data_IF_485960134086
#
_entry.id   IF_485960134086
#
_cell.length_a   1.000
_cell.length_b   1.000
_cell.length_c   1.000
_cell.angle_alpha   90.00
_cell.angle_beta   90.00
_cell.angle_gamma   90.00
#
_symmetry.space_group_name_H-M   'P 1'
#
loop_
_entity.id
_entity.type
_entity.pdbx_description
1 polymer ?
#
# COMPACT_ATOMS: atom_id res chain seq x y z
N UNK A 1 -25.98 -22.36 14.59
CA UNK A 1 -25.27 -22.26 13.01
C UNK A 1 -24.02 -22.78 13.57
N UNK A 2 -23.44 -23.90 13.06
CA UNK A 2 -21.86 -24.39 13.40
C UNK A 2 -21.47 -23.11 11.73
N UNK A 3 -19.98 -22.96 12.03
CA UNK A 3 -19.04 -22.55 11.28
C UNK A 3 -18.58 -23.41 10.11
N UNK A 4 -18.88 -23.40 9.12
CA UNK A 4 -18.76 -24.24 7.81
C UNK A 4 -17.06 -24.06 7.19
N UNK A 5 -16.38 -23.39 8.26
CA UNK A 5 -14.65 -23.07 7.08
C UNK A 5 -13.85 -22.91 8.93
N UNK A 6 -13.18 -24.09 8.75
CA UNK A 6 -11.87 -23.82 9.80
C UNK A 6 -10.32 -23.92 9.92
N UNK A 7 -10.19 -24.45 8.55
CA UNK A 7 -9.09 -23.91 7.88
C UNK A 7 -8.92 -22.59 7.56
N UNK A 8 -7.71 -22.04 7.78
CA UNK A 8 -7.52 -20.37 7.32
C UNK A 8 -7.56 -19.92 6.09
N UNK A 9 -6.94 -20.78 5.04
CA UNK A 9 -7.04 -20.95 3.45
C UNK A 9 -8.12 -21.31 3.14
N UNK A 10 -8.94 -22.02 3.90
CA UNK A 10 -10.64 -21.99 3.25
C UNK A 10 -11.45 -21.42 3.26
N UNK A 11 -10.92 -20.19 4.65
CA UNK A 11 -11.64 -18.95 5.12
C UNK A 11 -11.32 -18.17 4.31
N UNK A 12 -9.95 -18.21 3.71
CA UNK A 12 -9.67 -16.83 2.65
C UNK A 12 -10.17 -17.17 1.11
N UNK A 13 -10.40 -18.26 1.10
CA UNK A 13 -10.81 -18.48 -0.60
C UNK A 13 -12.14 -18.59 -0.73
N UNK A 14 -12.66 -18.58 0.42
CA UNK A 14 -14.22 -18.35 0.89
C UNK A 14 -14.88 -16.42 0.67
N UNK A 15 -13.95 -16.07 1.40
CA UNK A 15 -13.79 -14.70 1.45
C UNK A 15 -13.85 -14.02 0.40
N UNK A 16 -12.87 -14.03 -0.52
CA UNK A 16 -12.12 -14.05 -2.24
C UNK A 16 -13.46 -14.08 -3.32
N UNK A 17 -13.81 -15.32 -2.52
CA UNK A 17 -14.94 -15.67 -3.33
C UNK A 17 -16.51 -15.02 -3.67
N UNK A 18 -16.63 -15.11 -2.06
CA UNK A 18 -18.11 -13.89 -1.82
C UNK A 18 -17.43 -12.50 -2.64
N UNK A 19 -16.59 -11.86 -2.07
CA UNK A 19 -16.13 -10.85 -2.83
C UNK A 19 -16.46 -10.73 -4.47
N UNK A 20 -15.57 -11.40 -5.06
CA UNK A 20 -16.04 -11.68 -6.15
C UNK A 20 -17.28 -11.34 -7.18
N UNK A 21 -18.25 -12.38 -6.05
CA UNK A 21 -19.74 -12.63 -6.95
C UNK A 21 -20.16 -11.13 -6.63
N UNK A 22 -19.87 -10.93 -5.04
CA UNK A 22 -20.58 -9.17 -4.97
C UNK A 22 -20.03 -8.21 -5.72
N UNK A 23 -19.11 -8.11 -6.07
CA UNK A 23 -18.60 -7.22 -6.92
C UNK A 23 -19.24 -7.38 -8.51
N UNK A 24 -19.79 -8.37 -8.59
CA UNK A 24 -19.83 -8.39 -9.98
C UNK A 24 -21.46 -8.86 -10.11
N UNK A 25 -22.26 -8.69 -8.73
CA UNK A 25 -23.64 -7.99 -8.81
C UNK A 25 -23.75 -6.90 -8.90
N UNK A 26 -22.59 -6.19 -8.46
CA UNK A 26 -22.55 -5.05 -7.99
C UNK A 26 -21.85 -3.90 -9.41
N UNK A 27 -22.02 -4.76 -10.11
CA UNK A 27 -21.26 -4.34 -11.48
C UNK A 27 -20.03 -3.38 -11.64
N UNK A 28 -19.43 -3.92 -10.39
CA UNK A 28 -17.83 -2.97 -9.82
C UNK A 28 -16.61 -4.12 -10.30
N UNK A 29 -17.00 -5.02 -11.00
CA UNK A 29 -15.69 -5.85 -11.47
C UNK A 29 -14.47 -5.25 -11.68
N UNK A 30 -13.18 -5.28 -10.75
CA UNK A 30 -12.42 -4.70 -11.26
C UNK A 30 -11.40 -5.27 -12.23
N UNK A 31 -10.45 -4.34 -13.30
CA UNK A 31 -9.83 -4.62 -14.25
C UNK A 31 -8.82 -6.22 -13.88
N UNK A 32 -8.64 -7.11 -14.37
CA UNK A 32 -7.56 -8.51 -14.25
C UNK A 32 -6.63 -7.90 -13.30
N UNK A 33 -5.63 -6.55 -14.11
CA UNK A 33 -4.61 -6.26 -13.64
C UNK A 33 -4.31 -5.48 -12.18
N UNK A 34 -5.69 -4.91 -11.67
CA UNK A 34 -5.65 -4.48 -10.55
C UNK A 34 -7.29 -5.39 -9.59
N UNK A 35 -7.09 -6.48 -10.00
CA UNK A 35 -8.02 -7.18 -8.79
C UNK A 35 -7.59 -7.98 -7.64
N UNK A 36 -6.43 -8.05 -8.04
CA UNK A 36 -5.75 -8.82 -6.40
C UNK A 36 -6.07 -7.77 -5.63
N UNK A 37 -5.24 -6.53 -5.93
CA UNK A 37 -5.26 -5.51 -4.92
C UNK A 37 -6.52 -4.73 -4.42
N UNK A 38 -7.64 -4.79 -5.49
CA UNK A 38 -9.07 -4.82 -5.15
C UNK A 38 -9.54 -5.34 -4.19
N UNK A 39 -9.88 -6.81 -4.12
CA UNK A 39 -10.12 -7.82 -3.35
C UNK A 39 -9.72 -7.87 -2.16
N UNK A 40 -8.33 -7.42 -2.40
CA UNK A 40 -7.63 -7.62 -0.77
C UNK A 40 -7.71 -6.47 0.15
N UNK A 41 -7.98 -5.41 -0.65
CA UNK A 41 -8.33 -4.26 0.27
C UNK A 41 -9.78 -4.29 0.98
N UNK A 42 -10.89 -5.03 0.04
CA UNK A 42 -12.22 -5.12 0.28
C UNK A 42 -12.40 -6.41 1.25
N UNK A 43 -11.72 -7.49 1.16
CA UNK A 43 -11.08 -8.41 2.35
C UNK A 43 -11.11 -7.91 3.09
N UNK A 44 -9.54 -7.07 3.50
CA UNK A 44 -9.58 -6.54 4.94
C UNK A 44 -10.53 -5.55 5.49
N UNK A 45 -11.34 -4.82 4.96
CA UNK A 45 -11.88 -3.45 5.30
C UNK A 45 -13.75 -4.01 5.65
N UNK A 46 -14.07 -4.68 4.36
CA UNK A 46 -15.11 -4.98 4.39
C UNK A 46 -16.21 -4.11 3.73
N UNK A 47 -15.59 -3.69 2.85
CA UNK A 47 -16.19 -2.08 2.34
C UNK A 47 -16.14 -2.06 0.35
N UNK A 48 -16.88 -2.00 0.05
CA UNK A 48 -16.86 -2.19 -1.15
C UNK A 48 -16.64 -1.28 -2.12
N UNK A 49 -16.71 -0.07 -1.39
CA UNK A 49 -16.56 1.30 -2.00
C UNK A 49 -14.88 1.80 -2.19
N UNK A 50 -13.70 0.76 -1.54
CA UNK A 50 -13.13 0.95 -2.46
C UNK A 50 -12.52 -0.16 -3.80
N UNK A 51 -13.39 -0.51 -4.48
CA UNK A 51 -13.93 -0.80 -5.71
C UNK A 51 -13.32 0.43 -6.96
N UNK A 52 -14.34 1.59 -6.53
CA UNK A 52 -14.77 2.84 -7.19
C UNK A 52 -13.53 3.73 -6.73
N UNK A 53 -12.89 3.68 -5.29
CA UNK A 53 -11.92 4.62 -4.81
C UNK A 53 -10.55 4.25 -5.36
N UNK A 54 -9.94 3.12 -5.54
CA UNK A 54 -8.93 2.83 -5.31
C UNK A 54 -8.60 3.59 -7.33
N UNK A 55 -7.38 3.97 -7.15
CA UNK A 55 -7.43 4.63 -8.45
C UNK A 55 -6.06 4.29 -9.15
N UNK A 56 -5.28 3.81 -9.93
CA UNK A 56 -3.99 3.02 -10.58
C UNK A 56 -3.66 4.26 -11.47
N UNK A 57 -2.41 4.54 -11.53
CA UNK A 57 -1.66 4.84 -12.88
C UNK A 57 -1.30 3.54 -13.42
N UNK A 58 -1.29 3.71 -15.35
CA UNK A 58 -1.56 2.92 -15.92
C UNK A 58 -0.29 1.73 -15.70
N UNK A 59 -0.18 0.30 -15.30
CA UNK A 59 0.79 -0.50 -15.28
C UNK A 59 1.14 0.04 -13.65
N UNK A 60 0.76 0.17 -12.88
CA UNK A 60 1.44 0.06 -11.62
C UNK A 60 1.55 -0.77 -10.60
N UNK A 61 0.47 -1.92 -11.00
CA UNK A 61 0.72 -3.29 -10.26
C UNK A 61 2.08 -4.06 -11.26
N UNK A 62 2.06 -4.05 -12.21
CA UNK A 62 3.02 -4.54 -12.52
C UNK A 62 4.77 -4.05 -12.62
N UNK A 63 4.76 -2.71 -12.03
CA UNK A 63 6.05 -1.83 -12.26
C UNK A 63 6.15 -2.29 -10.51
N UNK A 64 5.53 -2.48 -9.62
CA UNK A 64 5.45 -2.73 -8.41
C UNK A 64 5.71 -4.36 -7.86
N UNK A 65 5.11 -5.20 -8.63
CA UNK A 65 5.96 -6.57 -8.76
C UNK A 65 7.08 -6.72 -9.06
N UNK A 66 7.57 -5.84 -10.51
CA UNK A 66 9.07 -6.15 -11.04
C UNK A 66 10.18 -5.25 -9.76
N UNK A 67 9.62 -4.39 -9.21
CA UNK A 67 10.61 -3.70 -8.30
C UNK A 67 10.73 -4.74 -6.78
N UNK A 68 9.58 -5.12 -6.79
CA UNK A 68 9.49 -6.35 -5.74
C UNK A 68 10.60 -7.55 -5.68
N UNK A 69 10.50 -7.66 -7.09
CA UNK A 69 11.45 -9.07 -7.78
C UNK A 69 12.84 -8.82 -7.75
N UNK A 70 12.83 -7.19 -7.78
CA UNK A 70 14.46 -6.33 -7.95
C UNK A 70 14.74 -6.02 -6.50
N UNK A 71 13.98 -6.09 -5.52
CA UNK A 71 14.57 -6.58 -3.82
C UNK A 71 14.09 -5.13 -3.49
N UNK A 72 13.16 -4.41 -3.84
CA UNK A 72 12.86 -3.25 -3.64
C UNK A 72 12.41 -2.64 -2.42
N UNK A 73 13.36 -1.75 -1.30
CA UNK A 73 12.27 -1.53 0.29
C UNK A 73 10.81 -1.10 0.45
N UNK A 74 10.64 -1.31 1.16
CA UNK A 74 9.37 -0.93 1.47
C UNK A 74 9.41 -0.04 2.75
N UNK A 75 9.01 1.26 2.25
CA UNK A 75 9.07 2.36 3.30
C UNK A 75 7.62 2.46 4.02
N UNK A 76 7.37 2.68 5.14
CA UNK A 76 6.13 3.11 5.56
C UNK A 76 6.37 4.38 6.32
N UNK A 77 4.62 4.82 6.58
CA UNK A 77 4.74 6.25 7.13
C UNK A 77 3.73 5.69 8.74
N UNK A 78 3.78 4.30 9.44
CA UNK A 78 3.42 3.75 10.24
C UNK A 78 4.12 2.51 10.55
N UNK A 79 4.02 2.31 11.92
CA UNK A 79 4.86 0.85 12.35
C UNK A 79 3.34 -0.27 12.15
N UNK A 80 2.12 0.71 12.63
CA UNK A 80 0.89 -0.30 12.20
C UNK A 80 0.93 -1.08 10.74
N UNK A 81 1.28 0.10 9.86
CA UNK A 81 1.98 -0.81 8.35
C UNK A 81 2.75 -1.52 8.07
N UNK A 82 3.91 -1.46 8.86
CA UNK A 82 4.93 -1.95 9.06
C UNK A 82 4.56 -3.32 9.51
N UNK A 83 3.66 -3.49 10.65
CA UNK A 83 3.50 -4.60 11.36
C UNK A 83 2.76 -5.56 10.70
N UNK A 84 1.43 -4.86 9.53
CA UNK A 84 0.60 -5.54 9.05
C UNK A 84 1.22 -6.73 7.76
N UNK A 85 2.56 -6.13 7.05
CA UNK A 85 3.57 -6.43 5.95
C UNK A 85 3.77 -7.72 6.30
N UNK A 86 3.79 -8.41 5.15
CA UNK A 86 3.86 -10.13 5.08
C UNK A 86 5.19 -10.65 5.49
N UNK A 87 6.01 -11.04 6.18
CA UNK A 87 7.18 -11.59 6.57
C UNK A 87 7.47 -12.34 5.94
N UNK A 88 6.99 -13.50 5.96
CA UNK A 88 7.38 -14.56 4.59
C UNK A 88 7.42 -14.15 3.70
N UNK A 89 6.19 -13.64 2.87
CA UNK A 89 6.52 -12.76 1.61
C UNK A 89 7.78 -12.27 0.89
N UNK A 90 8.43 -11.33 1.93
CA UNK A 90 8.91 -10.71 1.58
C UNK A 90 10.52 -11.21 1.76
N UNK A 91 10.55 -12.52 2.60
CA UNK A 91 11.75 -13.13 2.70
C UNK A 91 11.79 -14.18 1.38
N UNK A 92 11.20 -14.62 0.67
CA UNK A 92 10.85 -14.54 -0.62
C UNK A 92 11.54 -14.15 -1.77
N UNK A 93 11.25 -12.90 -1.49
CA UNK A 93 11.68 -11.59 -2.64
C UNK A 93 12.77 -11.43 -2.16
N UNK A 94 13.62 -11.62 -1.00
CA UNK A 94 14.60 -10.93 -0.72
C UNK A 94 14.38 -9.53 -0.43
N UNK A 95 13.10 -8.79 -0.09
CA UNK A 95 12.78 -7.51 0.16
C UNK A 95 12.65 -7.44 1.86
N UNK A 96 12.82 -5.96 2.03
CA UNK A 96 12.53 -5.60 3.28
C UNK A 96 11.59 -4.52 3.59
N UNK A 97 11.21 -4.36 4.67
CA UNK A 97 10.20 -3.08 4.89
C UNK A 97 10.76 -2.80 6.23
N UNK A 98 10.23 -0.93 6.04
CA UNK A 98 11.05 -0.37 6.93
C UNK A 98 9.84 0.89 7.44
N UNK A 99 9.99 1.29 8.89
CA UNK A 99 9.40 2.64 9.22
C UNK A 99 10.07 3.77 9.90
N UNK A 100 10.44 4.93 9.69
CA UNK A 100 11.50 5.54 10.62
C UNK A 100 10.35 6.31 11.52
N UNK A 101 9.49 6.00 12.06
CA UNK A 101 8.50 6.78 12.54
C UNK A 101 8.82 7.11 14.48
N UNK A 102 9.65 5.66 14.07
CA UNK A 102 10.42 5.64 16.10
C UNK A 102 11.70 5.90 16.07
N UNK A 103 12.13 6.22 14.71
CA UNK A 103 13.72 6.60 15.11
C UNK A 103 13.80 7.92 15.78
N UNK A 104 14.90 8.27 16.87
CA UNK A 104 15.36 8.75 17.16
C UNK A 104 15.55 10.37 16.81
N UNK A 105 16.39 10.24 15.79
CA UNK A 105 17.08 10.92 14.67
C UNK A 105 16.37 11.97 13.98
N UNK A 106 14.90 10.52 13.10
CA UNK A 106 13.99 11.16 12.48
C UNK A 106 13.22 12.66 13.63
N UNK A 107 12.76 11.71 14.69
CA UNK A 107 12.49 12.96 15.63
C UNK A 107 12.55 14.02 15.82
N UNK A 108 14.55 14.28 16.40
CA UNK A 108 15.02 15.49 16.49
C UNK A 108 15.07 16.09 14.84
N UNK A 109 15.34 15.22 13.75
CA UNK A 109 15.24 16.75 12.58
C UNK A 109 14.01 16.84 12.31
N UNK A 110 12.89 16.50 12.55
CA UNK A 110 11.19 16.93 12.64
C UNK A 110 11.54 17.95 13.87
N UNK A 111 11.74 18.14 14.84
CA UNK A 111 11.94 19.14 15.61
C UNK A 111 13.21 20.06 15.13
N UNK A 112 13.82 19.99 14.76
CA UNK A 112 14.55 21.51 14.35
C UNK A 112 14.13 22.10 12.94
N UNK A 113 13.89 21.36 12.12
CA UNK A 113 12.75 21.97 11.35
C UNK A 113 11.54 22.61 10.96
N UNK A 114 10.83 22.33 12.37
CA UNK A 114 9.09 22.94 12.82
C UNK A 114 8.59 22.03 12.18
N UNK A 115 8.93 21.08 11.96
CA UNK A 115 7.52 19.97 11.37
C UNK A 115 7.37 18.74 11.15
N UNK A 116 6.11 17.99 11.27
CA UNK A 116 6.13 16.16 11.29
C UNK A 116 7.36 15.35 11.64
N UNK A 117 6.87 14.58 12.61
CA UNK A 117 7.89 12.96 11.89
C UNK A 117 7.56 12.60 10.67
N UNK A 118 6.67 12.57 10.01
CA UNK A 118 6.38 12.28 8.72
C UNK A 118 7.02 12.77 7.78
N UNK A 119 6.78 13.98 7.75
CA UNK A 119 7.85 14.57 7.04
C UNK A 119 9.17 14.37 6.63
N UNK A 120 10.13 14.45 7.84
CA UNK A 120 11.08 14.46 7.88
C UNK A 120 11.34 12.62 7.59
N UNK A 121 10.57 11.78 7.77
CA UNK A 121 10.69 10.51 7.74
C UNK A 121 10.66 10.12 6.11
N UNK A 122 9.70 10.92 5.55
CA UNK A 122 9.92 10.99 3.76
C UNK A 122 11.37 11.35 2.98
N UNK A 123 11.41 12.46 3.88
CA UNK A 123 13.00 13.25 3.62
C UNK A 123 14.25 12.53 3.74
N UNK A 124 13.93 11.15 4.78
CA UNK A 124 15.19 10.14 4.69
C UNK A 124 14.27 9.18 4.39
N UNK A 125 13.65 8.16 3.97
CA UNK A 125 13.18 7.80 3.16
C UNK A 125 13.70 8.20 0.98
N UNK A 126 13.50 8.95 0.78
CA UNK A 126 13.88 9.51 -0.39
C UNK A 126 15.60 9.32 -0.08
N UNK A 127 16.13 9.85 0.04
CA UNK A 127 17.80 9.75 0.64
C UNK A 127 18.18 8.47 0.74
N UNK A 128 17.65 7.75 1.48
CA UNK A 128 18.49 6.55 1.83
C UNK A 128 17.49 5.48 1.20
N UNK A 129 16.80 5.24 0.24
CA UNK A 129 15.76 4.74 -0.28
C UNK A 129 14.93 5.37 -1.10
N UNK A 130 16.09 6.04 -2.81
CA UNK A 130 14.98 6.40 -3.84
C UNK A 130 14.51 6.11 -4.80
N UNK A 131 14.32 4.35 -4.85
CA UNK A 131 13.74 3.65 -5.62
C UNK A 131 12.58 2.61 -5.20
N UNK A 132 12.24 2.88 -3.21
CA UNK A 132 11.57 2.40 -2.50
C UNK A 132 10.17 2.30 -3.26
N UNK A 133 9.50 1.40 -2.89
CA UNK A 133 7.72 0.99 -2.60
C UNK A 133 7.55 2.33 -1.06
N UNK A 134 6.70 2.99 -1.12
CA UNK A 134 6.32 4.11 -0.16
C UNK A 134 4.93 4.07 -0.44
N UNK A 135 4.87 3.22 0.98
CA UNK A 135 3.28 3.08 1.55
C UNK A 135 3.01 3.93 2.19
N UNK A 136 1.97 4.59 2.26
CA UNK A 136 1.45 6.33 3.20
C UNK A 136 -0.25 5.60 3.41
N UNK A 137 -0.25 5.33 5.03
CA UNK A 137 -1.60 4.81 5.23
C UNK A 137 -2.20 6.01 6.57
N UNK A 138 -1.76 7.41 7.03
CA UNK A 138 -1.71 7.60 7.67
C UNK A 138 -1.66 9.11 7.96
N UNK A 139 -0.56 9.53 7.16
CA UNK A 139 0.17 10.92 7.46
C UNK A 139 -0.23 11.56 5.93
N UNK A 140 -1.40 12.26 5.77
CA UNK A 140 -1.33 13.43 4.70
C UNK A 140 0.07 14.24 4.39
N UNK A 141 0.43 14.99 4.93
CA UNK A 141 1.55 15.61 5.08
C UNK A 141 2.99 14.47 4.25
N UNK A 142 2.84 13.49 4.57
CA UNK A 142 4.26 12.49 3.77
C UNK A 142 3.34 12.46 2.34
N UNK A 143 2.33 12.84 2.07
CA UNK A 143 1.94 12.43 0.47
C UNK A 143 2.56 13.89 0.01
N UNK A 144 2.76 14.85 0.47
CA UNK A 144 2.70 15.98 0.14
C UNK A 144 4.13 16.57 0.11
N UNK A 145 5.01 16.20 1.29
CA UNK A 145 6.75 15.74 0.96
C UNK A 145 7.37 14.66 -0.58
N UNK A 146 6.39 13.29 -0.46
CA UNK A 146 6.83 12.69 -1.32
C UNK A 146 6.63 13.84 -3.26
N UNK A 147 5.81 14.11 -2.99
CA UNK A 147 5.62 15.19 -4.62
C UNK A 147 6.35 16.20 -4.64
N UNK A 148 6.68 17.38 -3.41
CA UNK A 148 7.83 17.93 -3.17
C UNK A 148 9.31 17.49 -3.58
N UNK A 149 9.23 16.05 -2.79
CA UNK A 149 10.57 15.14 -3.11
C UNK A 149 10.67 14.86 -5.04
N UNK A 150 9.61 13.98 -5.62
CA UNK A 150 9.61 14.42 -7.12
C UNK A 150 9.78 14.99 -8.00
N UNK A 151 9.23 15.93 -7.67
CA UNK A 151 9.91 17.62 -8.52
C UNK A 151 11.11 17.83 -8.48
N UNK A 152 11.69 17.44 -7.15
CA UNK A 152 13.10 17.68 -6.87
C UNK A 152 14.09 16.20 -7.42
N UNK A 153 13.39 15.15 -8.21
CA UNK A 153 13.95 14.58 -8.86
C UNK A 153 13.61 12.85 -8.65
N UNK A 154 13.11 12.83 -7.13
CA UNK A 154 12.98 11.45 -6.92
C UNK A 154 11.85 10.86 -7.98
N UNK A 155 12.18 9.33 -8.09
CA UNK A 155 11.83 8.45 -8.94
C UNK A 155 11.24 7.16 -7.74
N UNK A 156 10.40 6.95 -6.42
CA UNK A 156 10.19 5.65 -6.05
C UNK A 156 9.88 4.77 -7.19
N UNK A 157 9.82 3.46 -7.02
CA UNK A 157 9.04 2.09 -8.06
C UNK A 157 7.60 2.67 -7.69
N UNK A 158 7.04 2.71 -6.53
CA UNK A 158 5.95 2.89 -6.64
C UNK A 158 5.52 3.85 -5.81
N UNK A 159 4.09 4.75 -5.26
CA UNK A 159 3.77 5.09 -4.33
C UNK A 159 2.11 5.05 -3.82
N UNK A 160 2.14 4.05 -2.54
CA UNK A 160 0.63 3.88 -2.26
C UNK A 160 0.19 4.63 -1.26
N UNK A 161 -0.69 5.87 -1.79
CA UNK A 161 -0.81 6.80 -1.30
C UNK A 161 -2.75 6.35 -0.63
N UNK A 162 -2.96 6.20 0.86
CA UNK A 162 -4.37 5.49 1.19
C UNK A 162 -4.16 6.42 2.51
N UNK A 163 -3.71 7.59 3.15
CA UNK A 163 -3.94 8.19 5.06
C UNK A 163 -5.74 7.95 4.49
N UNK A 164 -6.13 8.20 5.99
CA UNK A 164 -7.52 8.30 6.61
C UNK A 164 -7.17 9.45 6.94
N UNK A 165 -8.57 10.05 6.97
CA UNK A 165 -8.89 11.11 7.97
C UNK A 165 -9.74 12.47 7.34
N UNK A 166 -9.92 13.80 7.78
CA UNK A 166 -10.57 14.49 7.44
C UNK A 166 -10.11 15.75 6.81
N UNK A 167 -8.53 16.18 7.38
CA UNK A 167 -7.75 17.67 7.06
C UNK A 167 -6.69 16.98 6.64
N UNK A 168 -7.24 17.95 5.59
CA UNK A 168 -6.03 17.63 4.02
C UNK A 168 -5.60 16.12 3.35
N UNK A 169 -6.68 15.53 3.77
CA UNK A 169 -6.58 14.13 3.10
C UNK A 169 -7.28 13.73 1.85
N UNK A 170 -8.23 14.74 1.25
CA UNK A 170 -8.76 14.80 0.37
C UNK A 170 -7.77 15.44 -0.70
N UNK A 171 -6.98 16.49 -0.71
CA UNK A 171 -6.16 17.27 -0.88
C UNK A 171 -4.98 16.61 -1.69
N UNK A 172 -4.13 16.08 -0.70
CA UNK A 172 -2.82 15.40 -0.53
C UNK A 172 -2.99 14.40 -1.34
N UNK A 173 -3.75 13.74 -1.64
CA UNK A 173 -3.94 12.47 -2.91
C UNK A 173 -3.59 12.91 -3.92
N UNK A 174 -4.68 13.60 -3.87
CA UNK A 174 -4.95 14.36 -5.41
C UNK A 174 -3.80 15.07 -5.98
N UNK A 175 -2.65 15.36 -5.52
CA UNK A 175 -2.05 16.05 -5.19
C UNK A 175 -0.75 15.47 -5.63
N UNK A 176 -0.53 14.07 -4.50
CA UNK A 176 0.19 12.91 -5.13
C UNK A 176 0.42 12.30 -6.29
N UNK A 177 -1.42 12.31 -6.66
CA UNK A 177 -1.52 11.01 -7.96
C UNK A 177 -1.10 12.26 -9.22
N UNK A 178 -1.52 13.74 -8.96
CA UNK A 178 -1.22 14.25 -10.52
C UNK A 178 0.10 14.59 -10.12
N UNK A 179 0.94 14.59 -9.13
CA UNK A 179 2.58 14.33 -9.54
C UNK A 179 3.05 13.31 -9.61
N UNK A 180 2.26 11.86 -9.21
CA UNK A 180 2.72 10.88 -10.09
C UNK A 180 2.80 10.58 -11.52
N UNK A 181 1.24 11.01 -12.02
CA UNK A 181 1.29 10.98 -13.03
C UNK A 181 2.10 12.33 -14.15
N UNK A 182 1.99 13.09 -13.67
CA UNK A 182 3.25 14.28 -14.16
C UNK A 182 4.43 14.04 -14.32
N UNK A 183 5.31 12.92 -13.41
CA UNK A 183 6.24 12.89 -13.54
C UNK A 183 6.71 11.16 -13.79
N UNK A 184 5.33 10.28 -14.31
CA UNK A 184 5.64 9.23 -14.75
C UNK A 184 5.99 8.00 -13.64
N UNK A 185 5.04 8.66 -12.23
CA UNK A 185 5.83 7.30 -11.58
C UNK A 185 4.53 6.81 -10.97
N UNK A 186 5.00 5.07 -11.09
CA UNK A 186 3.72 4.60 -10.64
C UNK A 186 3.30 5.04 -9.03
N UNK A 187 1.58 4.46 -9.30
CA UNK A 187 1.13 5.05 -7.93
C UNK A 187 -0.17 4.06 -7.76
N UNK A 188 -0.55 4.04 -6.63
CA UNK A 188 -1.64 3.41 -6.34
C UNK A 188 -2.13 4.59 -5.13
N UNK A 189 -3.35 4.97 -5.36
CA UNK A 189 -3.94 5.89 -4.13
C UNK A 189 -5.76 5.53 -4.20
N UNK A 190 -6.43 5.56 -2.72
CA UNK A 190 -7.83 5.63 -2.47
C UNK A 190 -8.20 6.69 -2.04
N UNK A 191 -9.25 7.62 -2.99
CA UNK A 191 -8.98 8.55 -2.87
C UNK A 191 -10.69 9.26 -2.17
N UNK A 192 -10.48 10.22 -2.04
CA UNK A 192 -11.69 10.39 -0.51
C UNK A 192 -11.03 10.95 0.86
N UNK A 193 -11.66 10.20 1.59
CA UNK A 193 -11.34 10.53 3.03
C UNK A 193 -10.75 8.26 3.38
N UNK A 194 -11.50 7.93 2.75
CA UNK A 194 -11.37 6.16 3.23
C UNK A 194 -9.98 6.29 3.26
N UNK A 195 -9.44 5.14 3.95
CA UNK A 195 -7.50 4.93 3.93
C UNK A 195 -7.42 4.10 5.44
N UNK A 196 -6.21 3.81 5.61
CA UNK A 196 -5.19 3.91 6.59
C UNK A 196 -4.12 2.71 6.97
N UNK A 197 -3.97 2.62 7.46
CA UNK A 197 -2.46 1.81 7.72
C UNK A 197 -2.70 0.45 7.09
N UNK A 198 -3.88 -0.35 7.38
CA UNK A 198 -4.53 -1.30 7.34
C UNK A 198 -4.73 -1.67 5.92
N UNK A 199 -5.22 -0.81 5.62
CA UNK A 199 -4.94 -0.77 3.68
C UNK A 199 -4.26 -0.21 3.04
N UNK A 200 -3.27 0.40 3.48
CA UNK A 200 -1.58 0.39 2.72
C UNK A 200 -0.91 -0.92 3.30
N UNK A 201 -1.12 -1.88 4.46
CA UNK A 201 -0.49 -2.94 4.30
C UNK A 201 -1.16 -4.22 3.55
N UNK A 202 -2.48 -4.31 3.08
CA UNK A 202 -3.10 -4.99 2.62
C UNK A 202 -2.62 -4.48 1.07
N UNK A 203 -2.85 -3.83 0.59
CA UNK A 203 -2.23 -3.26 -0.91
C UNK A 203 -0.62 -4.04 -0.82
N UNK A 204 0.20 -3.70 0.16
CA UNK A 204 1.48 -4.36 -0.18
C UNK A 204 1.56 -5.75 0.39
N UNK A 205 0.73 -6.23 1.10
CA UNK A 205 0.57 -7.52 1.15
C UNK A 205 -0.05 -8.38 -0.69
N UNK A 206 -1.16 -7.57 -1.41
CA UNK A 206 -1.30 -8.05 -2.52
C UNK A 206 -0.53 -8.12 -3.53
N UNK A 207 0.37 -7.11 -3.82
CA UNK A 207 1.29 -6.68 -3.89
C UNK A 207 2.40 -8.03 -4.05
N UNK A 208 3.05 -8.23 -2.69
CA UNK A 208 3.81 -9.08 -2.22
C UNK A 208 3.39 -10.63 -2.71
N UNK A 209 2.09 -10.34 -2.53
CA UNK A 209 1.38 -12.10 -3.10
C UNK A 209 1.59 -12.53 -4.20
N UNK A 210 1.17 -11.51 -5.25
CA UNK A 210 1.47 -11.51 -6.36
C UNK A 210 2.75 -11.55 -7.25
N UNK A 211 3.76 -11.28 -6.15
CA UNK A 211 5.31 -11.23 -6.87
C UNK A 211 5.59 -12.49 -6.75
N UNK A 212 5.58 -12.90 -5.20
CA UNK A 212 6.01 -14.26 -4.46
C UNK A 212 5.18 -15.34 -5.22
N UNK A 213 3.96 -14.98 -5.81
CA UNK A 213 3.27 -16.69 -6.38
C UNK A 213 2.37 -17.14 -5.38
N UNK A 214 2.12 -16.28 -4.56
CA UNK A 214 1.26 -16.70 -2.80
C UNK A 214 -0.15 -15.99 -3.02
N UNK A 215 -0.79 -15.98 -4.08
CA UNK A 215 -2.18 -15.30 -4.15
C UNK A 215 -2.83 -16.46 -3.94
N UNK A 216 -2.98 -17.85 -3.89
CA UNK A 216 -3.38 -18.88 -3.42
C UNK A 216 -2.87 -19.40 -1.82
N UNK A 217 -3.87 -18.99 -0.68
CA UNK A 217 -3.68 -19.16 0.03
C UNK A 217 -2.56 -19.90 0.69
N UNK A 218 -3.17 -21.23 0.04
CA UNK A 218 -1.97 -22.68 0.39
C UNK A 218 -0.67 -22.40 0.41
N UNK A 219 0.09 -21.87 -0.75
CA UNK A 219 1.16 -20.88 -0.86
C UNK A 219 1.71 -20.75 0.51
N UNK A 220 1.35 -19.86 1.33
CA UNK A 220 1.88 -19.12 2.71
C UNK A 220 1.86 -20.16 3.62
N UNK A 221 1.73 -21.54 3.42
CA UNK A 221 2.30 -22.76 4.22
C UNK A 221 0.92 -22.82 5.80
N UNK A 222 -0.14 -22.24 5.19
CA UNK A 222 -1.15 -22.53 6.29
C UNK A 222 -1.79 -23.46 6.00
N UNK A 223 -1.12 -25.17 5.88
CA UNK A 223 -1.16 -25.89 5.99
C UNK A 223 -2.14 -26.54 7.47
N UNK A 224 -2.70 -26.54 7.79
CA UNK A 224 -3.20 -26.60 8.81
C UNK A 224 -3.29 -28.29 9.31
#
# INVERSE_FOLDING_TARGET
MTPQHHLPADIERTSISIITRELDELGLTPPPETAAVVKRVIHTTADFDYAKNLRFTPGAVEAAVKALHAGAFIVTDTNMALAGITKPGLKKLNGEAICYMADPAVAEAAKQAGTTRAVAAMHRAAREHPGAILAIGNAPTALLTIAEEMEAGLRPALVIGVPVGFVNVVESKEVLFDACERYGVPAIAAMGRKGGSNVAAAICNALIYSAAEMLDPSARGWNG
#
